data_IF_684457746330
#
_entry.id   IF_684457746330
#
_cell.length_a   1.000
_cell.length_b   1.000
_cell.length_c   1.000
_cell.angle_alpha   90.00
_cell.angle_beta   90.00
_cell.angle_gamma   90.00
#
_symmetry.space_group_name_H-M   'P 1'
#
loop_
_entity.id
_entity.type
_entity.pdbx_description
1 polymer ?
#
# COMPACT_ATOMS: atom_id res chain seq x y z
N UNK A 1 -10.48 -14.88 4.54
CA UNK A 1 -10.33 -14.14 3.00
C UNK A 1 -8.86 -13.90 2.24
N UNK A 2 -9.13 -14.60 1.03
CA UNK A 2 -7.69 -14.35 0.43
C UNK A 2 -8.33 -13.86 -0.66
N UNK A 3 -7.31 -12.63 -0.84
CA UNK A 3 -7.36 -11.25 -1.96
C UNK A 3 -6.17 -11.67 -2.72
N UNK A 4 -6.31 -11.47 -4.10
CA UNK A 4 -5.51 -11.73 -5.11
C UNK A 4 -5.56 -11.01 -6.09
N UNK A 5 -4.66 -10.17 -6.62
CA UNK A 5 -4.83 -9.17 -7.14
C UNK A 5 -3.23 -9.42 -8.41
N UNK A 6 -3.79 -9.06 -9.67
CA UNK A 6 -2.96 -9.27 -10.94
C UNK A 6 -2.70 -8.39 -11.57
N UNK A 7 -1.77 -8.15 -11.46
CA UNK A 7 -1.23 -6.83 -12.58
C UNK A 7 -0.13 -7.12 -13.69
N UNK A 8 -0.25 -6.53 -14.90
CA UNK A 8 0.91 -7.13 -15.91
C UNK A 8 2.43 -6.25 -15.67
N UNK A 9 2.04 -4.99 -15.00
CA UNK A 9 3.68 -4.53 -14.77
C UNK A 9 3.52 -4.27 -12.94
N UNK A 10 4.18 -4.64 -12.34
CA UNK A 10 4.57 -4.38 -10.79
C UNK A 10 5.19 -2.52 -10.89
N UNK A 11 4.47 -1.25 -10.64
CA UNK A 11 4.99 -0.31 -10.18
C UNK A 11 5.01 0.41 -9.23
N UNK A 12 5.63 1.53 -8.62
CA UNK A 12 5.87 2.13 -7.15
C UNK A 12 4.05 2.35 -7.25
N UNK A 13 3.84 3.27 -7.62
CA UNK A 13 1.89 3.68 -8.46
C UNK A 13 1.45 2.05 -7.83
N UNK A 14 1.21 1.43 -8.94
CA UNK A 14 0.64 0.04 -8.84
C UNK A 14 0.27 -0.33 -7.42
N UNK A 15 1.64 -0.52 -6.87
CA UNK A 15 1.78 -1.13 -5.74
C UNK A 15 1.20 -0.07 -4.38
N UNK A 16 1.44 0.75 -4.38
CA UNK A 16 0.23 1.70 -3.55
C UNK A 16 -0.75 2.12 -3.53
N UNK A 17 -1.26 1.61 -4.56
CA UNK A 17 -2.97 1.33 -4.71
C UNK A 17 -3.23 0.08 -3.91
N UNK A 18 -2.16 -1.22 -4.31
CA UNK A 18 -2.86 -2.31 -3.07
C UNK A 18 -2.72 -1.78 -1.70
N UNK A 19 -1.43 -0.90 -1.18
CA UNK A 19 -1.41 -0.45 -0.23
C UNK A 19 -2.95 0.14 0.43
N UNK A 20 -3.37 1.20 -0.22
CA UNK A 20 -4.43 1.81 -0.08
C UNK A 20 -5.57 1.25 -0.20
N UNK A 21 -5.90 0.24 -0.75
CA UNK A 21 -6.92 -0.78 -0.62
C UNK A 21 -7.22 -1.48 0.18
N UNK A 22 -5.72 -2.24 0.94
CA UNK A 22 -5.52 -2.44 2.18
C UNK A 22 -5.92 -2.17 3.48
N UNK A 23 -5.69 -0.92 3.27
CA UNK A 23 -5.91 0.15 4.52
C UNK A 23 -7.31 0.30 4.77
N UNK A 24 -7.94 0.93 3.16
CA UNK A 24 -9.28 1.80 3.36
C UNK A 24 -10.44 0.61 2.73
N UNK A 25 -10.12 -0.75 2.46
CA UNK A 25 -11.15 -1.50 2.04
C UNK A 25 -11.01 -2.89 2.97
N UNK A 26 -10.03 -3.91 2.84
CA UNK A 26 -9.84 -4.94 3.79
C UNK A 26 -9.53 -4.86 4.95
N UNK A 27 -8.98 -3.57 5.49
CA UNK A 27 -8.67 -3.67 7.14
C UNK A 27 -9.53 -2.27 7.94
N UNK A 28 -10.11 -1.69 7.34
CA UNK A 28 -10.85 -0.06 7.65
C UNK A 28 -10.88 0.13 8.80
N UNK A 29 -10.07 1.04 9.54
CA UNK A 29 -10.28 1.26 10.80
C UNK A 29 -9.29 0.35 11.91
N UNK A 30 -8.36 -0.45 11.51
CA UNK A 30 -6.95 -0.81 12.27
C UNK A 30 -6.08 0.30 11.98
N UNK A 31 -5.56 0.58 13.13
CA UNK A 31 -4.32 1.25 13.89
C UNK A 31 -2.90 0.83 13.11
N UNK A 32 -2.90 -0.68 13.35
CA UNK A 32 -1.89 -0.61 12.65
C UNK A 32 -1.45 -2.07 12.02
N UNK A 33 -1.06 -2.36 10.91
CA UNK A 33 -0.62 -3.24 9.63
C UNK A 33 0.16 -3.72 9.54
N UNK A 34 0.45 -4.77 9.96
CA UNK A 34 2.16 -5.33 9.96
C UNK A 34 2.08 -6.09 8.13
N UNK A 35 2.38 -5.69 7.50
CA UNK A 35 2.80 -6.31 5.93
C UNK A 35 4.43 -6.90 5.92
N UNK A 36 3.93 -8.56 5.26
CA UNK A 36 5.28 -9.07 5.31
C UNK A 36 5.15 -9.47 3.95
N UNK A 37 6.48 -8.79 2.85
CA UNK A 37 6.49 -9.05 1.50
C UNK A 37 7.94 -9.20 1.12
N UNK A 38 8.24 -9.45 -0.35
CA UNK A 38 9.38 -10.04 -0.88
C UNK A 38 10.60 -8.48 -0.83
N UNK A 39 11.41 -8.56 -0.85
CA UNK A 39 12.09 -7.32 -0.49
C UNK A 39 12.82 -6.53 -2.03
N UNK A 40 11.45 -6.52 -2.41
CA UNK A 40 11.62 -5.61 -4.05
C UNK A 40 10.93 -3.72 -3.76
N UNK A 41 12.61 -3.72 -4.75
CA UNK A 41 12.56 -2.35 -4.86
C UNK A 41 11.15 -1.27 -4.67
N UNK A 42 10.59 -1.73 -5.52
CA UNK A 42 8.80 -1.00 -5.84
C UNK A 42 8.22 -1.32 -5.16
N UNK A 43 8.57 -1.88 -3.57
CA UNK A 43 8.01 -1.77 -2.32
C UNK A 43 7.67 -0.88 -1.13
N UNK A 44 8.57 0.13 -1.41
CA UNK A 44 8.87 1.25 -0.24
C UNK A 44 7.89 2.26 0.22
N UNK A 45 8.04 2.60 1.16
CA UNK A 45 7.34 3.50 2.05
C UNK A 45 7.08 4.84 0.41
N UNK A 46 8.55 4.74 0.08
CA UNK A 46 8.51 5.87 -0.79
C UNK A 46 8.19 6.11 -2.14
N UNK A 47 7.27 4.61 -2.66
CA UNK A 47 6.42 4.60 -3.59
C UNK A 47 4.90 5.07 -3.45
N UNK A 48 4.66 5.31 -1.86
CA UNK A 48 3.14 6.03 -1.66
C UNK A 48 3.39 7.28 -2.01
N UNK A 49 4.56 8.32 -1.86
CA UNK A 49 4.60 9.78 -2.27
C UNK A 49 4.99 9.93 -3.44
N UNK A 50 5.09 8.80 -4.15
CA UNK A 50 4.83 8.81 -5.82
C UNK A 50 3.43 8.85 -6.12
N UNK A 51 2.39 8.15 -5.46
CA UNK A 51 1.05 7.62 -5.72
C UNK A 51 0.13 8.70 -5.42
N UNK A 52 0.45 9.48 -4.32
CA UNK A 52 -0.71 10.12 -3.32
C UNK A 52 -0.28 11.51 -3.24
N UNK A 53 -1.37 12.24 -3.07
CA UNK A 53 -0.97 13.96 -1.91
C UNK A 53 -0.44 13.58 -0.94
N UNK A 54 0.19 14.31 0.02
CA UNK A 54 1.41 14.11 0.63
C UNK A 54 0.22 14.17 1.98
N UNK A 55 -0.87 14.25 2.13
CA UNK A 55 -2.40 14.42 3.26
C UNK A 55 -2.71 12.77 3.24
N UNK A 56 -3.14 12.04 2.04
CA UNK A 56 -3.46 10.62 2.09
C UNK A 56 -1.69 9.98 2.37
N UNK A 57 -1.32 9.91 1.65
CA UNK A 57 0.60 9.05 2.32
C UNK A 57 0.93 9.05 3.56
N UNK A 58 0.29 10.01 4.64
CA UNK A 58 0.64 10.16 5.72
C UNK A 58 -0.23 9.71 6.85
N UNK A 59 -1.34 9.58 5.94
CA UNK A 59 -2.13 8.97 6.69
C UNK A 59 -2.34 7.15 6.79
N UNK A 60 -1.45 6.74 5.61
CA UNK A 60 -2.02 5.42 4.95
C UNK A 60 -0.50 4.78 5.61
N UNK A 61 0.90 5.98 5.56
CA UNK A 61 2.52 5.37 5.76
C UNK A 61 2.13 5.16 7.90
N UNK A 62 1.06 5.80 8.61
CA UNK A 62 1.53 6.08 9.69
C UNK A 62 0.36 4.85 10.97
N UNK A 63 -0.12 3.70 9.36
CA UNK A 63 -1.17 2.58 9.81
C UNK A 63 -0.07 1.30 9.41
N UNK A 64 1.13 1.50 8.67
CA UNK A 64 2.21 0.42 8.24
C UNK A 64 3.42 0.03 9.47
#
# INVERSE_FOLDING_TARGET
MRHVSVQEHLTAVNWAEVIKYLVDVSYPGRDKIILVMDNQNTQALSSLYKAFPAAEDHMIAKKL
#
